data_IF_806317527682
#
_entry.id   IF_806317527682
#
_cell.length_a   1.000
_cell.length_b   1.000
_cell.length_c   1.000
_cell.angle_alpha   90.00
_cell.angle_beta   90.00
_cell.angle_gamma   90.00
#
_symmetry.space_group_name_H-M   'P 1'
#
loop_
_entity.id
_entity.type
_entity.pdbx_description
1 polymer ?
#
# COMPACT_ATOMS: atom_id res chain seq x y z
N UNK A 1 -2.77 -15.48 9.18
CA UNK A 1 -2.73 -14.23 7.96
C UNK A 1 -3.93 -13.72 7.77
N UNK A 2 -3.95 -12.54 8.26
CA UNK A 2 -5.54 -12.02 7.02
C UNK A 2 -4.97 -10.92 6.27
N UNK A 3 -5.54 -10.71 4.90
CA UNK A 3 -5.36 -9.27 4.49
C UNK A 3 -6.90 -8.85 4.43
N UNK A 4 -7.00 -7.60 3.98
CA UNK A 4 -8.01 -7.04 3.83
C UNK A 4 -7.41 -6.05 2.73
N UNK A 5 -8.28 -6.68 1.21
CA UNK A 5 -7.94 -5.86 -0.15
C UNK A 5 -8.78 -4.37 0.23
N UNK A 6 -8.26 -3.30 -0.59
CA UNK A 6 -8.89 -1.91 -0.67
C UNK A 6 -8.93 -1.66 -1.96
N UNK A 7 -7.95 -1.98 -2.72
CA UNK A 7 -7.56 -1.75 -4.35
C UNK A 7 -6.80 -2.94 -4.94
N UNK A 8 -7.37 -3.39 -6.24
CA UNK A 8 -7.12 -4.16 -7.03
C UNK A 8 -7.52 -3.87 -8.24
N UNK A 9 -6.43 -3.30 -9.32
CA UNK A 9 -6.52 -2.84 -10.49
C UNK A 9 -5.43 -3.13 -11.69
N UNK A 10 -5.47 -3.06 -12.57
CA UNK A 10 -4.59 -3.03 -13.82
C UNK A 10 -4.96 -1.40 -14.09
N UNK A 11 -4.10 -0.95 -13.61
CA UNK A 11 -3.67 0.73 -13.72
C UNK A 11 -3.01 0.52 -15.23
N UNK A 12 -3.90 1.55 -16.37
CA UNK A 12 -3.20 1.39 -17.68
C UNK A 12 -2.51 3.42 -17.44
N UNK A 13 -1.71 3.40 -17.72
CA UNK A 13 -1.31 5.33 -18.01
C UNK A 13 -2.62 5.99 -19.09
N UNK A 14 -1.94 7.32 -18.85
CA UNK A 14 -3.11 7.76 -19.26
C UNK A 14 -2.69 7.74 -20.98
N UNK A 15 -1.33 7.78 -21.33
CA UNK A 15 -1.11 7.61 -23.29
C UNK A 15 -1.11 5.98 -23.75
N UNK A 16 -1.54 4.79 -22.39
CA UNK A 16 -1.64 3.64 -23.14
C UNK A 16 -0.53 3.16 -23.44
N UNK A 17 0.37 3.40 -22.87
CA UNK A 17 1.85 2.74 -23.33
C UNK A 17 2.79 2.30 -22.11
N UNK A 18 2.09 1.88 -21.06
CA UNK A 18 2.18 1.23 -20.17
C UNK A 18 0.99 0.48 -18.99
N UNK A 19 0.98 -0.72 -18.94
CA UNK A 19 -0.01 -0.97 -17.65
C UNK A 19 0.84 -1.69 -16.64
N UNK A 20 0.46 -1.66 -15.17
CA UNK A 20 0.72 -2.47 -14.19
C UNK A 20 -0.12 -2.62 -13.28
N UNK A 21 -0.20 -3.82 -12.93
CA UNK A 21 -1.16 -5.09 -12.01
C UNK A 21 -0.55 -4.16 -10.86
N UNK A 22 -1.53 -3.50 -9.44
CA UNK A 22 -1.43 -2.90 -8.70
C UNK A 22 -2.78 -3.36 -6.91
N UNK A 23 -2.37 -4.39 -6.60
CA UNK A 23 -2.84 -4.60 -4.98
C UNK A 23 -2.24 -3.93 -4.24
N UNK A 24 -3.57 -3.04 -3.00
CA UNK A 24 -3.13 -2.27 -2.12
C UNK A 24 -4.21 -2.49 -1.01
N UNK A 25 -3.88 -2.50 0.31
CA UNK A 25 -4.44 -2.53 1.29
C UNK A 25 -3.94 -3.09 2.89
N UNK A 26 -4.58 -4.04 3.72
CA UNK A 26 -4.41 -3.83 5.32
C UNK A 26 -3.38 -5.43 5.17
N UNK A 27 -2.59 -6.03 5.86
CA UNK A 27 -2.42 -7.03 6.34
C UNK A 27 -1.95 -7.41 7.71
N UNK A 28 -2.01 -8.41 8.24
CA UNK A 28 -1.74 -8.41 9.79
C UNK A 28 -0.46 -9.67 9.61
N UNK A 29 0.40 -10.01 8.56
CA UNK A 29 1.54 -11.33 8.56
C UNK A 29 2.11 -11.14 9.53
N UNK A 30 3.28 -9.65 10.18
CA UNK A 30 3.83 -9.57 10.85
C UNK A 30 3.46 -9.43 12.39
N UNK A 31 2.29 -9.06 12.77
CA UNK A 31 1.18 -8.52 13.82
C UNK A 31 1.94 -9.75 15.17
N UNK A 32 2.49 -9.21 15.74
CA UNK A 32 3.13 -10.21 16.65
C UNK A 32 4.04 -11.04 16.56
N UNK A 33 4.59 -11.23 15.49
CA UNK A 33 6.00 -11.67 15.39
C UNK A 33 7.46 -10.62 15.44
N UNK A 34 8.41 -11.47 16.15
CA UNK A 34 9.60 -10.94 16.06
C UNK A 34 10.18 -10.67 14.91
N UNK A 35 10.76 -9.18 14.55
CA UNK A 35 11.71 -8.82 13.32
C UNK A 35 12.44 -8.02 13.72
N UNK A 36 13.57 -8.37 12.64
CA UNK A 36 14.57 -7.36 12.45
C UNK A 36 14.59 -6.31 13.15
N UNK A 37 13.56 -5.16 13.06
CA UNK A 37 12.82 -4.06 13.40
C UNK A 37 12.16 -3.90 14.34
N UNK A 38 11.74 -4.73 15.32
CA UNK A 38 10.98 -5.21 16.28
C UNK A 38 10.05 -6.13 16.50
N UNK A 39 8.92 -5.72 17.23
CA UNK A 39 7.60 -6.77 17.52
C UNK A 39 6.65 -6.22 15.85
N UNK A 40 6.56 -6.77 15.01
CA UNK A 40 6.01 -6.76 13.92
C UNK A 40 4.85 -6.20 14.68
N UNK A 41 4.09 -5.76 13.52
CA UNK A 41 2.27 -5.02 13.81
C UNK A 41 1.68 -4.72 12.48
N UNK A 42 0.17 -5.19 12.63
CA UNK A 42 -0.87 -4.42 11.59
C UNK A 42 0.04 -3.65 10.53
N UNK A 43 -0.22 -3.44 9.33
CA UNK A 43 0.20 -2.49 8.57
C UNK A 43 -0.62 -2.60 7.20
N UNK A 44 0.07 -1.54 6.08
CA UNK A 44 0.01 -1.51 5.01
C UNK A 44 0.53 -2.25 4.50
N UNK A 45 -0.09 -3.25 2.89
CA UNK A 45 0.98 -3.91 1.86
C UNK A 45 0.51 -3.06 0.89
N UNK A 46 1.54 -3.43 0.15
CA UNK A 46 1.30 -2.93 -1.21
C UNK A 46 2.34 -3.77 -2.49
N UNK A 47 1.23 -4.07 -3.66
CA UNK A 47 1.78 -5.47 -4.12
C UNK A 47 1.85 -4.50 -5.72
N UNK A 48 2.93 -4.18 -6.38
CA UNK A 48 3.28 -3.82 -7.18
C UNK A 48 3.81 -5.27 -8.51
N UNK A 49 3.48 -4.84 -9.98
CA UNK A 49 3.95 -6.09 -11.03
C UNK A 49 4.38 -7.59 -10.24
N UNK A 50 3.28 -8.21 -9.25
CA UNK A 50 4.03 -9.24 -8.81
C UNK A 50 4.98 -8.81 -7.40
N UNK A 51 5.37 -7.68 -7.32
CA UNK A 51 6.46 -7.64 -6.16
C UNK A 51 5.74 -7.05 -4.63
N UNK A 52 5.42 -7.61 -3.98
CA UNK A 52 4.69 -7.17 -2.59
C UNK A 52 5.38 -6.86 -1.16
N UNK A 53 5.36 -5.74 -0.62
CA UNK A 53 6.19 -5.14 0.32
C UNK A 53 5.14 -4.80 1.39
N UNK A 54 5.25 -5.43 2.78
CA UNK A 54 4.34 -4.83 4.45
C UNK A 54 4.88 -4.14 4.38
N UNK A 55 4.72 -2.51 4.75
CA UNK A 55 5.40 -1.34 5.22
C UNK A 55 5.59 -1.18 7.12
N UNK A 56 6.34 -0.78 7.36
CA UNK A 56 6.38 -0.60 9.17
C UNK A 56 5.50 0.68 8.77
N UNK A 57 4.86 0.82 10.37
CA UNK A 57 3.70 1.55 10.31
C UNK A 57 4.37 3.16 10.40
N UNK A 58 5.75 3.43 10.11
CA UNK A 58 6.07 4.92 10.36
C UNK A 58 6.47 5.53 8.58
N UNK A 59 6.82 4.30 8.02
CA UNK A 59 6.62 4.33 6.10
C UNK A 59 4.88 4.53 6.05
N UNK A 60 4.27 3.69 6.54
CA UNK A 60 2.96 3.46 6.30
C UNK A 60 1.99 4.58 6.83
N UNK A 61 2.48 5.66 7.79
CA UNK A 61 1.63 6.50 7.66
C UNK A 61 2.62 7.76 6.30
N UNK A 62 3.47 8.19 6.41
CA UNK A 62 4.17 8.89 5.27
C UNK A 62 3.91 8.49 4.21
N UNK A 63 3.09 7.52 4.09
CA UNK A 63 2.85 6.77 2.19
C UNK A 63 1.30 7.44 2.30
N UNK A 64 0.55 7.13 3.40
CA UNK A 64 -0.87 7.28 3.43
C UNK A 64 -1.15 9.27 2.63
N UNK A 65 -0.29 10.12 4.30
CA UNK A 65 -0.38 10.96 4.57
C UNK A 65 0.28 11.87 2.51
N UNK A 66 1.21 11.31 1.75
CA UNK A 66 1.46 11.34 0.37
C UNK A 66 0.33 11.74 -0.17
N UNK A 67 -0.25 10.02 -0.47
CA UNK A 67 -1.31 9.91 -1.38
C UNK A 67 -2.78 10.67 -1.03
N UNK A 68 -3.17 11.33 0.43
CA UNK A 68 -3.88 11.71 0.60
C UNK A 68 -3.84 13.55 0.12
N UNK A 69 -2.32 13.72 0.27
CA UNK A 69 -2.06 14.86 -0.18
C UNK A 69 -2.19 15.35 -1.84
N UNK A 70 -1.67 13.99 -2.51
CA UNK A 70 -1.69 14.66 -3.95
C UNK A 70 -3.62 14.32 -4.33
N UNK A 71 -4.23 13.26 -3.61
CA UNK A 71 -5.82 13.26 -3.87
C UNK A 71 -6.31 14.77 -3.73
N UNK A 72 -6.06 15.20 -2.53
CA UNK A 72 -6.59 16.89 -1.93
C UNK A 72 -6.42 17.74 -3.59
N UNK A 73 -4.96 18.07 -3.79
CA UNK A 73 -4.57 18.85 -4.66
C UNK A 73 -5.14 18.67 -5.91
N UNK A 74 -5.85 17.40 -6.51
CA UNK A 74 -6.60 17.12 -7.68
C UNK A 74 -8.08 17.12 -7.22
N UNK A 75 -8.46 17.57 -6.10
CA UNK A 75 -9.89 17.09 -5.64
C UNK A 75 -10.30 15.88 -5.66
N UNK A 76 -9.70 14.75 -5.85
CA UNK A 76 -10.41 13.71 -5.70
C UNK A 76 -10.24 12.57 -4.63
N UNK A 77 -9.83 14.03 -3.29
CA UNK A 77 -10.80 13.08 -2.07
C UNK A 77 -10.70 14.71 -1.39
N UNK A 78 -11.90 14.66 -0.59
CA UNK A 78 -12.22 16.23 0.35
C UNK A 78 -11.23 16.03 1.62
#
# INVERSE_FOLDING_TARGET
MATTVYFEETIRDQGRRGEMDVEFGRSSFYSGCQTPAGLGQDSIYLTVGGKTVIMDLATAKRFVEAAISVGQYHGLVE
#
